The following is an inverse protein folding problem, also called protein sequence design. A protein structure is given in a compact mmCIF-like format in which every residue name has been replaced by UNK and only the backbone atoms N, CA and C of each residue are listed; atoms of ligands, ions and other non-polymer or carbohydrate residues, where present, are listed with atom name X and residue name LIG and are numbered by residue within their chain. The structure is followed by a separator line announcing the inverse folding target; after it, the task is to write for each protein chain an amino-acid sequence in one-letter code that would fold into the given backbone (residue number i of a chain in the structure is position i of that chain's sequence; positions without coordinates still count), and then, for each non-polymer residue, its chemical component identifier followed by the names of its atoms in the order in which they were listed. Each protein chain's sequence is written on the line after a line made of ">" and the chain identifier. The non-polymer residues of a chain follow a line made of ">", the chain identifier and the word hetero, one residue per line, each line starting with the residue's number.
data_IF_833051398616
#
_entry.id   IF_833051398616
#
_cell.length_a   1.000
_cell.length_b   1.000
_cell.length_c   1.000
_cell.angle_alpha   90.00
_cell.angle_beta   90.00
_cell.angle_gamma   90.00
#
_symmetry.space_group_name_H-M   'P 1'
#
loop_
_entity.id
_entity.type
_entity.pdbx_description
1 polymer ?
#
# COMPACT_ATOMS: atom_id res chain seq x y z
N UNK A 1 14.44 0.85 46.08
CA UNK A 1 14.91 0.64 45.39
C UNK A 1 14.67 1.25 43.95
N UNK A 2 15.27 2.47 43.51
CA UNK A 2 14.88 3.56 42.89
C UNK A 2 14.89 3.32 41.18
N UNK A 3 14.31 2.69 40.93
CA UNK A 3 14.31 2.57 39.21
C UNK A 3 14.23 4.16 38.87
N UNK A 4 16.12 4.21 38.75
CA UNK A 4 16.03 5.52 37.27
C UNK A 4 15.27 4.93 35.59
N UNK A 5 14.32 5.56 35.26
CA UNK A 5 14.01 5.85 34.32
C UNK A 5 14.84 6.50 33.26
N UNK A 6 15.86 6.20 32.62
CA UNK A 6 16.58 6.86 32.02
C UNK A 6 15.41 7.10 30.23
N UNK A 7 15.39 8.46 30.83
CA UNK A 7 14.43 9.32 29.61
C UNK A 7 15.60 8.66 28.15
N UNK A 8 15.36 7.95 27.11
CA UNK A 8 15.97 8.02 26.22
C UNK A 8 15.97 9.78 25.59
N UNK A 9 16.93 10.25 25.27
CA UNK A 9 17.28 10.84 24.37
C UNK A 9 16.50 10.82 23.15
N UNK A 10 15.78 12.37 22.77
CA UNK A 10 15.04 12.09 21.54
C UNK A 10 16.22 11.94 20.41
N UNK A 11 15.98 11.09 19.18
CA UNK A 11 16.73 11.19 18.20
C UNK A 11 17.02 11.96 17.58
N UNK A 12 18.15 12.36 17.23
CA UNK A 12 18.64 13.61 16.65
C UNK A 12 17.24 13.87 15.53
N UNK A 13 17.15 15.66 15.80
CA UNK A 13 15.50 15.67 14.43
C UNK A 13 15.92 14.86 12.90
N UNK A 14 16.87 14.85 12.79
CA UNK A 14 17.44 14.73 11.22
C UNK A 14 17.27 12.88 10.88
N UNK A 15 17.36 12.28 11.60
CA UNK A 15 17.06 10.60 12.01
C UNK A 15 15.52 10.12 11.91
N UNK A 16 14.71 11.28 12.55
CA UNK A 16 13.40 10.57 12.41
C UNK A 16 13.18 10.71 11.02
N UNK A 17 13.04 12.04 10.10
CA UNK A 17 12.52 12.03 8.97
C UNK A 17 13.82 11.23 8.11
N UNK A 18 14.81 10.91 8.15
CA UNK A 18 15.69 9.57 7.32
C UNK A 18 14.75 8.14 7.40
N UNK A 19 14.37 7.97 9.00
CA UNK A 19 13.65 6.83 8.66
C UNK A 19 12.51 6.65 7.69
N UNK A 20 11.43 7.53 7.98
CA UNK A 20 10.22 7.94 6.86
C UNK A 20 10.82 7.47 5.57
N UNK A 21 11.73 8.50 5.24
CA UNK A 21 12.42 8.21 3.50
C UNK A 21 12.57 7.11 3.42
N UNK A 22 13.24 6.43 3.90
CA UNK A 22 14.05 5.05 3.72
C UNK A 22 12.75 3.99 3.85
N UNK A 23 11.86 4.31 4.59
CA UNK A 23 10.85 3.15 4.59
C UNK A 23 9.47 3.49 3.31
N UNK A 24 9.58 4.96 3.29
CA UNK A 24 8.57 4.94 1.81
C UNK A 24 9.05 4.77 0.40
N UNK A 25 10.91 4.84 0.56
CA UNK A 25 11.79 4.41 -0.47
C UNK A 25 11.76 2.21 -0.83
N UNK A 26 11.79 2.19 0.36
CA UNK A 26 11.20 0.63 -0.11
C UNK A 26 10.17 0.33 -0.61
N UNK A 27 9.08 1.12 -0.23
CA UNK A 27 7.66 0.90 -0.71
C UNK A 27 7.66 1.01 -2.11
N UNK A 28 8.64 2.61 -2.64
CA UNK A 28 9.06 2.45 -3.78
C UNK A 28 9.34 1.23 -4.91
N UNK A 29 10.39 0.60 -4.09
CA UNK A 29 11.01 -0.07 -4.37
C UNK A 29 10.61 -1.32 -4.57
N UNK A 30 9.19 -1.41 -3.95
CA UNK A 30 8.73 -2.92 -4.10
C UNK A 30 7.74 -2.39 -5.46
N UNK A 31 6.81 -1.34 -5.34
CA UNK A 31 6.09 -1.80 -6.72
C UNK A 31 7.44 -0.96 -8.17
N UNK A 32 8.06 -0.71 -8.05
CA UNK A 32 9.09 -0.84 -9.15
C UNK A 32 8.90 -2.77 -9.43
N UNK A 33 9.85 -3.39 -8.13
CA UNK A 33 9.43 -4.69 -8.56
C UNK A 33 8.51 -5.26 -8.80
N UNK A 34 7.27 -5.15 -8.39
CA UNK A 34 5.95 -5.40 -9.02
C UNK A 34 5.79 -5.22 -10.08
N UNK A 35 5.84 -4.08 -10.83
CA UNK A 35 5.68 -4.15 -11.95
C UNK A 35 6.65 -4.60 -13.00
N UNK A 36 7.95 -5.14 -12.35
CA UNK A 36 8.94 -5.43 -13.17
C UNK A 36 8.65 -7.20 -13.07
N UNK A 37 8.02 -7.75 -12.00
CA UNK A 37 7.44 -9.56 -12.18
C UNK A 37 6.36 -9.44 -12.88
N UNK A 38 5.07 -8.61 -12.87
CA UNK A 38 4.02 -8.48 -13.31
C UNK A 38 4.32 -8.55 -15.16
N UNK A 39 5.06 -7.03 -15.65
CA UNK A 39 5.13 -7.35 -16.86
C UNK A 39 6.11 -7.57 -17.64
N UNK A 40 7.44 -8.06 -16.81
CA UNK A 40 8.28 -8.98 -17.34
C UNK A 40 7.76 -10.26 -17.66
N UNK A 41 8.43 -11.02 -18.55
CA UNK A 41 8.46 -12.93 -18.98
C UNK A 41 9.29 -13.42 -17.95
N UNK A 42 10.02 -12.82 -17.24
CA UNK A 42 11.16 -13.50 -15.96
C UNK A 42 11.06 -14.49 -15.16
N UNK A 43 9.06 -14.22 -14.98
CA UNK A 43 8.72 -15.18 -13.81
C UNK A 43 7.66 -15.96 -14.02
N UNK A 44 7.41 -15.81 -15.16
CA UNK A 44 6.15 -17.19 -16.07
C UNK A 44 6.32 -18.06 -15.96
N UNK A 45 7.88 -18.92 -15.58
CA UNK A 45 7.39 -19.91 -15.12
C UNK A 45 7.38 -20.56 -13.88
N UNK A 46 7.33 -21.84 -13.61
CA UNK A 46 6.78 -22.64 -12.97
C UNK A 46 8.08 -22.65 -11.79
N UNK A 47 7.38 -23.05 -10.29
CA UNK A 47 8.10 -23.31 -9.68
C UNK A 47 8.72 -24.33 -9.23
N UNK A 48 7.92 -25.88 -9.54
CA UNK A 48 7.71 -26.75 -9.62
C UNK A 48 7.36 -27.66 -10.53
N UNK A 49 8.06 -28.92 -11.31
CA UNK A 49 7.62 -29.65 -12.34
C UNK A 49 6.01 -29.94 -12.67
N UNK A 50 5.89 -30.15 -11.49
CA UNK A 50 4.18 -30.33 -11.35
C UNK A 50 3.12 -29.39 -11.89
N UNK A 51 3.53 -27.91 -12.42
CA UNK A 51 3.49 -26.58 -13.06
C UNK A 51 2.51 -26.05 -11.84
N UNK A 52 1.99 -26.07 -10.13
CA UNK A 52 1.35 -25.64 -9.63
C UNK A 52 1.41 -24.53 -9.21
N UNK A 53 2.27 -24.14 -8.94
CA UNK A 53 2.08 -22.55 -9.57
C UNK A 53 3.31 -21.80 -10.45
N UNK A 54 3.53 -20.19 -10.39
CA UNK A 54 4.21 -19.43 -11.43
C UNK A 54 5.27 -18.69 -10.50
N UNK A 55 6.35 -18.17 -10.85
CA UNK A 55 7.32 -17.28 -9.67
C UNK A 55 6.68 -16.14 -9.89
N UNK A 56 5.69 -15.20 -10.83
CA UNK A 56 5.10 -14.54 -10.67
C UNK A 56 4.07 -14.37 -9.47
N UNK A 57 3.13 -15.26 -9.65
CA UNK A 57 2.12 -15.84 -8.56
C UNK A 57 2.82 -15.62 -6.94
N UNK A 58 3.61 -16.72 -7.06
CA UNK A 58 4.46 -16.74 -5.62
C UNK A 58 5.01 -15.05 -5.01
N UNK A 59 6.12 -14.62 -5.56
CA UNK A 59 6.39 -13.30 -5.59
C UNK A 59 5.52 -12.25 -5.21
N UNK A 60 4.19 -12.44 -5.62
CA UNK A 60 2.83 -11.03 -5.43
C UNK A 60 2.33 -11.70 -4.51
N UNK A 61 2.19 -13.11 -4.07
CA UNK A 61 1.36 -13.25 -2.48
C UNK A 61 2.52 -13.25 -1.96
N UNK A 62 3.50 -13.70 -1.90
CA UNK A 62 4.76 -13.85 -0.68
C UNK A 62 5.44 -12.74 -0.41
N UNK A 63 6.36 -12.91 -1.19
CA UNK A 63 7.58 -11.64 -1.08
C UNK A 63 7.44 -10.55 -1.35
N UNK A 64 6.56 -9.98 -2.12
CA UNK A 64 6.52 -8.73 -2.10
C UNK A 64 5.68 -8.12 -1.25
N UNK A 65 4.82 -8.21 -0.58
CA UNK A 65 3.56 -7.94 -0.11
C UNK A 65 4.57 -7.73 1.28
N UNK A 66 5.02 -8.88 1.66
CA UNK A 66 5.76 -9.21 2.96
C UNK A 66 7.04 -8.42 3.31
N UNK A 67 7.85 -7.76 2.07
CA UNK A 67 8.56 -6.51 2.38
C UNK A 67 7.70 -5.20 2.28
N UNK A 68 6.45 -5.00 1.88
CA UNK A 68 5.27 -4.19 1.80
C UNK A 68 5.14 -3.93 3.42
N UNK A 69 4.31 -4.93 3.70
CA UNK A 69 4.01 -5.15 5.73
C UNK A 69 5.37 -4.73 6.60
N UNK A 70 5.91 -5.34 6.31
CA UNK A 70 7.40 -5.06 6.85
C UNK A 70 7.84 -3.39 7.32
N UNK A 71 7.80 -2.83 6.09
CA UNK A 71 7.77 -2.01 5.84
C UNK A 71 6.48 -1.11 6.28
N UNK A 72 5.70 -1.21 6.26
CA UNK A 72 4.17 -0.22 6.95
C UNK A 72 4.25 -0.79 8.48
N UNK A 73 4.57 -1.76 8.70
CA UNK A 73 4.96 -1.96 10.86
C UNK A 73 6.09 -1.02 10.98
N UNK A 74 6.98 -1.57 10.37
CA UNK A 74 8.36 -0.26 10.72
C UNK A 74 7.75 1.25 10.86
N UNK A 75 7.13 1.50 10.02
CA UNK A 75 6.58 2.86 9.83
C UNK A 75 5.38 2.53 10.93
N UNK A 76 4.69 2.23 10.65
CA UNK A 76 3.70 2.75 12.12
C UNK A 76 4.31 2.91 13.98
N UNK A 77 5.56 1.46 13.90
CA UNK A 77 6.57 1.85 15.00
C UNK A 77 7.02 3.18 15.10
N UNK A 78 7.59 3.45 13.79
CA UNK A 78 8.35 5.04 13.95
C UNK A 78 7.43 6.01 14.06
N UNK A 79 6.69 6.23 13.68
CA UNK A 79 5.17 7.13 14.22
C UNK A 79 4.78 7.67 15.62
N UNK A 80 5.09 6.13 16.04
CA UNK A 80 4.21 6.25 17.58
C UNK A 80 5.61 6.12 18.79
N UNK A 81 5.28 7.66 18.86
CA UNK A 81 6.30 8.38 20.42
C UNK A 81 6.49 7.73 21.00
N UNK A 82 6.95 8.15 22.24
CA UNK A 82 5.79 7.92 23.70
C UNK A 82 5.04 9.46 24.14
N UNK A 83 3.79 8.89 24.35
CA UNK A 83 3.23 9.80 24.63
C UNK A 83 1.37 9.54 25.41
N UNK A 84 0.87 10.17 25.88
CA UNK A 84 -0.52 9.52 26.50
C UNK A 84 -1.44 9.15 25.42
N UNK A 85 -1.47 9.65 24.27
CA UNK A 85 -2.38 9.10 23.33
C UNK A 85 -1.71 7.44 22.82
N UNK A 86 -0.74 7.46 23.24
CA UNK A 86 -0.13 5.77 22.94
C UNK A 86 -1.19 4.59 23.92
N UNK A 87 -1.96 5.26 25.24
CA UNK A 87 -3.02 4.53 25.69
C UNK A 87 -4.25 4.94 25.59
N UNK A 88 -4.35 6.16 24.81
CA UNK A 88 -5.92 6.15 24.49
C UNK A 88 -6.69 5.50 23.70
N UNK A 89 -8.20 4.94 24.53
CA UNK A 89 -8.94 4.08 23.04
C UNK A 89 -8.72 4.20 21.85
N UNK A 90 -8.72 5.34 20.99
CA UNK A 90 -8.50 5.45 20.00
C UNK A 90 -7.08 4.97 19.38
N UNK A 91 -6.32 4.81 20.09
CA UNK A 91 -4.90 4.25 19.62
C UNK A 91 -5.41 3.12 19.29
N UNK A 92 -5.82 2.64 20.44
CA UNK A 92 -5.79 0.88 20.76
C UNK A 92 -7.00 0.58 19.61
N UNK A 93 -8.01 1.21 19.26
CA UNK A 93 -8.88 0.80 17.99
C UNK A 93 -8.23 1.14 16.53
N UNK A 94 -7.32 1.90 16.59
CA UNK A 94 -6.91 2.42 15.70
C UNK A 94 -5.41 0.72 15.26
N UNK A 95 -4.81 0.64 16.07
CA UNK A 95 -4.01 -0.35 16.12
C UNK A 95 -4.74 -2.14 15.77
N UNK A 96 -5.93 -2.42 16.56
CA UNK A 96 -6.51 -3.02 16.25
C UNK A 96 -6.92 -3.55 14.56
N UNK A 97 -7.68 -1.94 14.09
CA UNK A 97 -8.33 -2.03 12.99
C UNK A 97 -6.56 -2.35 11.92
N UNK A 98 -5.59 -1.70 11.85
CA UNK A 98 -4.37 -2.07 11.43
C UNK A 98 -3.89 -3.87 10.98
N UNK A 99 -4.62 -4.26 12.54
CA UNK A 99 -4.05 -5.63 12.19
C UNK A 99 -5.00 -6.65 11.58
N UNK A 100 -6.53 -5.76 11.58
CA UNK A 100 -7.40 -6.59 10.87
C UNK A 100 -7.40 -6.49 9.38
N UNK A 101 -7.09 -5.00 9.22
CA UNK A 101 -6.53 -4.51 7.58
C UNK A 101 -5.63 -5.75 7.03
N UNK A 102 -4.34 -5.73 8.19
CA UNK A 102 -3.32 -6.77 7.65
C UNK A 102 -3.92 -7.71 6.74
N UNK A 103 -4.61 -8.75 8.33
CA UNK A 103 -5.24 -9.73 7.89
C UNK A 103 -6.32 -9.77 6.40
N UNK A 104 -7.06 -9.00 6.32
CA UNK A 104 -8.00 -8.87 4.86
C UNK A 104 -6.81 -8.96 3.76
N UNK A 105 -5.67 -8.04 4.14
CA UNK A 105 -5.17 -7.65 2.85
C UNK A 105 -3.95 -8.76 2.62
N UNK A 106 -3.90 -9.75 3.39
CA UNK A 106 -3.12 -11.10 2.96
C UNK A 106 -4.22 -12.15 2.61
N UNK A 107 -5.12 -11.60 3.63
CA UNK A 107 -6.36 -12.95 2.35
C UNK A 107 -6.84 -12.59 0.69
N UNK A 108 -6.88 -11.34 0.90
CA UNK A 108 -7.03 -10.65 -0.82
C UNK A 108 -5.95 -11.17 -1.31
N UNK A 109 -5.02 -11.25 -1.32
CA UNK A 109 -3.19 -11.44 -1.94
C UNK A 109 -3.15 -13.11 -2.29
N UNK A 110 -3.94 -14.02 -0.95
CA UNK A 110 -3.61 -15.43 -1.15
C UNK A 110 -4.48 -15.15 -1.95
N UNK A 111 -6.15 -15.25 -1.65
CA UNK A 111 -7.03 -15.58 -3.10
C UNK A 111 -6.42 -15.26 -4.74
N UNK A 112 -6.30 -13.75 -4.71
CA UNK A 112 -6.05 -13.15 -6.16
C UNK A 112 -4.71 -13.73 -6.43
N UNK A 113 -3.68 -14.54 -5.94
CA UNK A 113 -3.17 -14.80 -6.81
C UNK A 113 -2.94 -16.30 -7.31
N UNK A 114 -3.66 -17.17 -6.61
CA UNK A 114 -3.86 -18.75 -6.85
C UNK A 114 -5.30 -18.61 -7.55
N UNK A 115 -6.21 -17.91 -7.75
CA UNK A 115 -7.17 -18.02 -8.56
C UNK A 115 -6.49 -17.37 -9.42
N UNK A 116 -5.77 -16.42 -9.97
CA UNK A 116 -5.38 -15.92 -11.56
C UNK A 116 -4.47 -17.46 -12.01
N UNK A 117 -3.72 -17.70 -11.48
CA UNK A 117 -3.24 -19.13 -11.34
C UNK A 117 -3.97 -20.18 -12.24
N UNK A 118 -5.65 -20.20 -11.75
CA UNK A 118 -6.35 -21.40 -11.93
C UNK A 118 -6.91 -20.77 -13.50
N UNK A 119 -7.07 -19.47 -13.20
CA UNK A 119 -7.95 -19.13 -14.70
C UNK A 119 -6.91 -19.12 -15.79
N UNK A 120 -5.13 -18.70 -16.11
CA UNK A 120 -4.54 -18.95 -16.78
C UNK A 120 -4.46 -20.29 -17.18
N UNK A 121 -4.68 -21.38 -16.33
CA UNK A 121 -4.66 -22.55 -16.50
C UNK A 121 -5.96 -23.46 -16.88
N UNK A 122 -6.57 -23.23 -16.70
CA UNK A 122 -8.75 -23.63 -16.90
C UNK A 122 -9.56 -23.15 -17.68
N UNK A 123 -9.43 -21.64 -17.23
CA UNK A 123 -10.09 -20.91 -18.34
C UNK A 123 -10.22 -20.88 -20.02
N UNK A 124 -8.81 -20.73 -20.29
CA UNK A 124 -8.46 -20.59 -21.80
C UNK A 124 -9.24 -21.10 -22.83
N UNK A 125 -9.55 -22.10 -22.62
CA UNK A 125 -9.84 -23.39 -23.42
C UNK A 125 -11.52 -23.61 -23.21
N UNK A 126 -12.22 -23.24 -22.14
CA UNK A 126 -13.39 -23.19 -21.96
C UNK A 126 -14.14 -21.92 -20.87
N UNK A 127 -14.31 -20.66 -20.95
CA UNK A 127 -14.01 -19.06 -20.40
C UNK A 127 -15.80 -19.12 -19.71
N UNK A 128 -16.55 -19.69 -20.74
CA UNK A 128 -18.52 -19.67 -20.30
C UNK A 128 -18.46 -21.35 -19.65
N UNK A 129 -17.43 -21.67 -19.21
CA UNK A 129 -17.60 -22.99 -18.42
C UNK A 129 -18.22 -22.51 -16.81
N UNK A 130 -18.79 -23.26 -16.27
CA UNK A 130 -19.36 -22.97 -14.74
C UNK A 130 -18.23 -22.87 -13.85
N UNK A 131 -16.96 -23.76 -14.07
CA UNK A 131 -15.56 -23.96 -13.21
C UNK A 131 -14.84 -22.43 -13.49
N UNK A 132 -14.99 -22.01 -14.62
CA UNK A 132 -14.28 -20.78 -15.17
C UNK A 132 -15.35 -19.13 -14.51
N UNK A 133 -16.47 -19.57 -14.70
CA UNK A 133 -17.56 -18.20 -14.22
C UNK A 133 -16.71 -18.17 -12.44
N UNK A 134 -16.99 -19.30 -11.93
CA UNK A 134 -16.32 -19.31 -10.42
C UNK A 134 -14.79 -18.93 -10.47
N UNK A 135 -14.36 -19.20 -10.97
CA UNK A 135 -12.55 -18.68 -11.07
C UNK A 135 -12.39 -17.55 -11.06
N UNK A 136 -12.93 -16.95 -12.52
CA UNK A 136 -13.31 -15.37 -12.70
C UNK A 136 -14.00 -14.36 -11.35
N UNK A 137 -15.29 -15.19 -10.98
CA UNK A 137 -15.48 -14.15 -9.89
C UNK A 137 -14.58 -14.02 -8.64
N UNK A 138 -13.88 -15.78 -7.96
CA UNK A 138 -12.97 -15.13 -7.04
C UNK A 138 -11.59 -14.22 -7.56
N UNK A 139 -11.41 -13.90 -8.81
CA UNK A 139 -10.38 -13.93 -8.97
C UNK A 139 -10.35 -12.03 -9.32
N UNK A 140 -11.40 -11.67 -9.80
CA UNK A 140 -11.73 -10.52 -10.62
C UNK A 140 -12.17 -9.35 -10.08
N UNK A 141 -13.13 -10.44 -9.33
CA UNK A 141 -14.37 -9.57 -7.94
C UNK A 141 -13.73 -10.05 -6.71
N UNK A 142 -14.69 -10.71 -5.72
CA UNK A 142 -14.21 -11.33 -4.29
C UNK A 142 -13.04 -10.89 -3.81
N UNK A 143 -11.84 -10.92 -4.46
CA UNK A 143 -10.53 -10.93 -3.88
C UNK A 143 -10.04 -9.74 -3.86
N UNK A 144 -10.22 -8.83 -4.83
CA UNK A 144 -10.26 -7.13 -5.11
C UNK A 144 -11.04 -6.78 -4.26
N UNK A 145 -12.18 -7.09 -3.88
CA UNK A 145 -12.85 -6.49 -2.41
C UNK A 145 -12.08 -6.53 -1.49
N UNK A 146 -11.76 -8.07 -1.08
CA UNK A 146 -11.67 -7.98 0.18
C UNK A 146 -9.89 -7.19 0.18
N UNK A 147 -9.47 -7.40 -1.38
CA UNK A 147 -7.69 -6.99 -1.11
C UNK A 147 -7.93 -5.58 -0.65
N UNK A 148 -8.86 -4.69 -1.33
CA UNK A 148 -9.19 -2.89 -1.89
C UNK A 148 -9.26 -2.62 0.21
N UNK A 149 -10.61 -3.67 0.32
CA UNK A 149 -10.89 -3.22 2.00
C UNK A 149 -9.54 -3.24 3.04
N UNK A 150 -9.00 -4.09 2.83
CA UNK A 150 -6.96 -4.38 3.69
C UNK A 150 -5.91 -3.36 3.44
N UNK A 151 -6.38 -3.11 1.69
CA UNK A 151 -5.48 -2.06 1.34
C UNK A 151 -5.86 -0.72 2.20
N UNK A 152 -7.31 -0.01 1.52
CA UNK A 152 -7.58 0.93 2.30
C UNK A 152 -7.52 1.22 3.89
N UNK A 153 -7.72 0.24 4.80
CA UNK A 153 -7.56 -0.05 6.38
C UNK A 153 -6.32 0.02 6.44
N UNK A 154 -5.16 -0.38 5.79
CA UNK A 154 -3.48 -0.18 6.02
C UNK A 154 -3.45 1.44 6.01
N UNK A 155 -3.90 2.22 4.44
CA UNK A 155 -3.10 3.31 4.50
C UNK A 155 -3.61 3.87 5.73
N UNK A 156 -5.32 4.03 5.61
CA UNK A 156 -6.09 5.23 6.16
C UNK A 156 -5.89 5.24 7.87
N UNK A 157 -5.41 3.97 8.44
CA UNK A 157 -4.44 3.85 9.87
C UNK A 157 -3.41 4.51 9.86
N UNK A 158 -2.50 4.38 8.55
CA UNK A 158 -1.17 4.96 8.75
C UNK A 158 -1.03 6.59 8.72
N UNK A 159 -2.61 6.72 7.88
CA UNK A 159 -2.36 8.66 8.22
C UNK A 159 -3.08 8.68 9.65
N UNK A 160 -3.99 8.09 10.23
CA UNK A 160 -5.22 8.18 11.79
C UNK A 160 -3.99 8.14 12.82
N UNK A 161 -2.81 7.38 12.18
CA UNK A 161 -1.80 7.13 13.29
C UNK A 161 -0.84 8.54 13.26
N UNK A 162 -0.45 9.13 12.23
CA UNK A 162 0.51 10.66 12.30
C UNK A 162 -0.45 11.22 12.46
N UNK A 163 -1.49 11.45 12.22
CA UNK A 163 -2.72 12.32 12.45
C UNK A 163 -2.61 12.82 14.23
N UNK A 164 -2.74 11.31 14.89
CA UNK A 164 -2.33 11.01 16.45
C UNK A 164 -0.97 11.09 16.94
N UNK A 165 0.18 10.90 16.18
CA UNK A 165 1.51 11.08 16.56
C UNK A 165 1.50 12.18 15.38
N UNK A 166 1.89 13.71 15.45
CA UNK A 166 2.13 14.31 14.31
C UNK A 166 3.94 14.53 14.47
N UNK A 167 4.62 14.34 13.67
CA UNK A 167 6.51 15.08 13.31
C UNK A 167 6.67 16.11 14.65
N UNK A 168 7.18 15.93 15.27
CA UNK A 168 7.73 16.99 16.09
C UNK A 168 8.34 18.13 15.83
N UNK A 169 8.85 17.57 14.09
CA UNK A 169 9.80 18.52 13.78
C UNK A 169 8.95 19.01 12.03
N UNK A 170 9.38 20.26 12.39
CA UNK A 170 8.83 21.24 10.97
C UNK A 170 9.39 20.35 9.58
N UNK A 171 8.23 20.16 8.52
CA UNK A 171 8.95 19.34 7.32
C UNK A 171 9.30 20.58 6.65
N UNK A 172 11.02 20.80 6.75
CA UNK A 172 11.02 21.51 5.36
C UNK A 172 11.09 20.76 4.12
N UNK A 173 11.08 22.47 3.01
CA UNK A 173 10.80 22.42 1.76
C UNK A 173 11.55 21.35 0.84
N UNK A 174 13.02 21.25 1.21
CA UNK A 174 13.40 20.12 0.99
C UNK A 174 13.15 18.60 1.15
N UNK A 175 12.35 18.61 2.31
CA UNK A 175 11.98 17.09 3.19
C UNK A 175 10.67 16.73 2.01
N UNK A 176 10.07 17.86 2.25
CA UNK A 176 8.66 17.73 1.43
C UNK A 176 8.86 17.45 -0.20
N UNK A 177 9.92 17.59 -0.92
CA UNK A 177 10.17 17.71 -2.22
C UNK A 177 10.75 16.33 -1.96
N UNK A 178 11.39 16.06 -1.71
CA UNK A 178 11.91 14.63 -1.62
C UNK A 178 10.83 13.20 -1.15
N UNK A 179 10.18 13.39 -0.47
CA UNK A 179 8.46 12.72 -0.44
C UNK A 179 7.85 13.21 -1.18
N UNK A 180 7.62 13.69 -1.86
CA UNK A 180 6.72 14.13 -3.46
C UNK A 180 7.56 13.19 -4.56
N UNK A 181 8.65 13.64 -4.88
CA UNK A 181 9.24 12.94 -5.87
C UNK A 181 9.18 11.34 -5.22
N UNK A 182 9.53 11.04 -4.14
CA UNK A 182 9.18 9.10 -3.68
C UNK A 182 7.88 8.48 -4.24
N UNK A 183 7.03 9.86 -3.68
CA UNK A 183 5.65 9.70 -3.91
C UNK A 183 5.34 9.48 -5.38
N UNK A 184 5.83 9.92 -6.58
CA UNK A 184 5.64 9.82 -7.87
C UNK A 184 6.22 8.18 -8.34
N UNK A 185 6.68 7.55 -7.75
CA UNK A 185 7.15 6.18 -7.81
C UNK A 185 5.66 5.22 -7.54
N UNK A 186 5.16 5.58 -6.70
CA UNK A 186 3.88 5.11 -6.04
C UNK A 186 2.89 5.77 -7.23
N UNK A 187 2.51 6.78 -7.54
CA UNK A 187 2.21 7.53 -8.64
C UNK A 187 2.02 6.74 -10.06
N UNK A 188 3.43 6.59 -10.28
CA UNK A 188 3.26 5.45 -11.50
C UNK A 188 2.94 4.42 -11.84
N UNK A 189 2.61 3.41 -10.21
CA UNK A 189 2.11 2.38 -9.98
C UNK A 189 0.78 2.55 -10.35
N UNK A 190 0.09 3.39 -9.64
CA UNK A 190 -0.85 3.74 -9.66
C UNK A 190 -1.72 4.01 -11.05
N UNK A 191 -1.27 4.89 -11.84
CA UNK A 191 -1.55 5.03 -12.96
C UNK A 191 -0.91 3.85 -13.89
N UNK A 192 0.06 2.62 -13.97
CA UNK A 192 -0.19 1.85 -14.62
C UNK A 192 -1.38 0.49 -14.35
N UNK A 193 -1.62 0.59 -13.55
CA UNK A 193 -3.10 0.05 -13.19
C UNK A 193 -4.09 0.35 -13.13
N UNK A 194 -4.41 1.76 -13.48
CA UNK A 194 -5.79 2.43 -13.85
C UNK A 194 -5.92 3.45 -15.20
N UNK A 195 -4.59 3.17 -15.68
CA UNK A 195 -4.77 3.29 -17.23
C UNK A 195 -5.24 2.49 -18.18
N UNK A 196 -4.33 1.32 -17.77
CA UNK A 196 -4.15 -0.08 -18.83
C UNK A 196 -5.63 -0.86 -18.58
N UNK A 197 -6.33 -0.92 -16.91
CA UNK A 197 -7.20 -2.37 -16.70
C UNK A 197 -8.47 -1.09 -17.03
N UNK A 198 -10.14 -2.10 -16.74
CA UNK A 198 -11.02 -1.56 -16.64
C UNK A 198 -10.89 -0.54 -15.75
N UNK A 199 -11.35 0.51 -15.79
CA UNK A 199 -11.43 1.38 -14.87
C UNK A 199 -12.95 1.17 -13.67
N UNK A 200 -12.65 0.48 -12.58
CA UNK A 200 -13.58 -0.34 -12.04
C UNK A 200 -13.67 0.61 -10.29
N UNK A 201 -13.39 -0.20 -9.26
CA UNK A 201 -13.44 0.19 -8.07
C UNK A 201 -12.19 0.78 -7.56
N UNK A 202 -10.78 0.21 -8.20
CA UNK A 202 -9.58 1.06 -8.08
C UNK A 202 -9.71 2.35 -8.13
N UNK A 203 -10.28 3.01 -9.10
CA UNK A 203 -10.84 4.30 -9.13
C UNK A 203 -11.13 5.54 -8.09
N UNK A 204 -12.69 4.56 -7.26
CA UNK A 204 -13.04 5.07 -6.15
C UNK A 204 -11.87 5.07 -4.66
N UNK A 205 -11.47 3.78 -4.81
CA UNK A 205 -10.83 3.54 -3.56
C UNK A 205 -9.76 4.68 -3.44
N UNK A 206 -8.79 5.04 -4.81
CA UNK A 206 -7.36 6.11 -4.73
C UNK A 206 -8.15 7.56 -4.52
N UNK A 207 -9.35 7.77 -5.14
CA UNK A 207 -9.99 8.67 -4.99
C UNK A 207 -10.56 9.30 -3.50
N UNK A 208 -10.70 7.94 -2.75
CA UNK A 208 -11.26 8.70 -1.59
C UNK A 208 -10.03 8.47 -0.28
N UNK A 209 -9.01 7.85 -0.66
CA UNK A 209 -7.64 7.69 0.41
C UNK A 209 -6.94 9.22 -0.18
N UNK A 210 -6.92 9.79 -1.50
CA UNK A 210 -6.66 11.49 -2.11
C UNK A 210 -7.00 11.95 -1.45
N UNK A 211 -8.76 12.42 -0.79
CA UNK A 211 -9.22 12.84 -0.16
C UNK A 211 -8.98 13.10 1.40
N UNK A 212 -8.98 11.60 1.60
CA UNK A 212 -8.35 11.36 3.04
C UNK A 212 -7.12 12.27 3.84
N UNK A 213 -6.39 11.74 2.35
CA UNK A 213 -4.87 12.55 2.76
C UNK A 213 -4.64 14.25 2.57
N UNK A 214 -5.90 14.64 1.66
CA UNK A 214 -6.01 15.90 2.02
C UNK A 214 -6.55 16.60 3.09
N UNK A 215 -7.86 15.79 3.49
CA UNK A 215 -8.45 16.87 4.51
C UNK A 215 -7.65 16.40 5.44
N UNK A 216 -6.91 15.54 6.05
CA UNK A 216 -5.74 15.14 7.32
C UNK A 216 -4.84 16.39 6.79
N UNK A 217 -4.28 16.46 6.25
CA UNK A 217 -3.14 17.40 6.01
C UNK A 217 -3.74 18.98 5.97
N UNK A 218 -4.88 19.53 5.41
CA UNK A 218 -6.04 20.62 6.25
C UNK A 218 -6.02 21.14 7.58
N UNK A 219 -6.41 19.59 8.09
CA UNK A 219 -6.63 19.68 9.51
C UNK A 219 -5.68 19.65 10.24
N UNK A 220 -4.17 18.93 9.91
CA UNK A 220 -2.99 19.05 10.95
C UNK A 220 -1.65 19.03 10.05
N UNK A 221 -2.29 20.17 8.92
CA UNK A 221 -0.82 20.41 8.46
C UNK A 221 -0.09 19.96 7.61
N UNK A 222 1.39 19.71 7.31
CA UNK A 222 2.34 19.21 6.44
C UNK A 222 2.94 18.22 7.56
N UNK A 223 2.53 17.15 7.30
CA UNK A 223 3.17 15.31 8.25
C UNK A 223 3.50 14.99 6.90
N UNK A 224 4.62 14.38 6.96
CA UNK A 224 5.07 13.75 6.05
C UNK A 224 4.32 12.50 5.13
N UNK A 225 3.37 11.79 5.69
CA UNK A 225 2.32 10.57 5.47
C UNK A 225 1.50 11.66 4.19
N UNK A 226 1.34 12.42 4.76
CA UNK A 226 -0.29 13.39 4.22
C UNK A 226 0.15 13.73 2.98
N UNK A 227 1.76 14.62 3.05
CA UNK A 227 2.29 14.91 1.90
C UNK A 227 2.65 13.61 0.25
N UNK A 228 2.83 12.58 1.64
CA UNK A 228 3.53 11.23 0.19
C UNK A 228 1.72 10.75 -0.28
N UNK A 229 1.03 10.33 0.37
CA UNK A 229 -0.83 9.81 0.11
C UNK A 229 -1.21 10.57 -0.84
N UNK A 230 -1.36 12.28 -0.58
CA UNK A 230 -2.30 12.82 -1.43
C UNK A 230 -1.28 13.52 -3.08
N UNK A 231 0.50 13.41 -2.49
CA UNK A 231 0.93 13.60 -3.83
C UNK A 231 0.75 12.42 -5.08
N UNK A 232 1.20 10.93 -4.29
CA UNK A 232 0.99 9.63 -4.57
C UNK A 232 -0.19 9.66 -5.59
N UNK A 233 -1.17 9.62 -4.82
CA UNK A 233 -2.90 9.61 -5.25
C UNK A 233 -3.47 10.34 -6.08
N UNK A 234 -3.00 11.77 -5.92
CA UNK A 234 -3.51 13.15 -6.77
C UNK A 234 -2.96 12.72 -8.59
N UNK A 235 -1.63 12.41 -7.87
CA UNK A 235 -0.68 12.71 -9.37
C UNK A 235 -1.18 11.16 -10.62
N UNK A 236 -1.20 10.09 -9.13
CA UNK A 236 -2.15 9.18 -9.99
C UNK A 236 -3.28 9.38 -10.88
N UNK A 237 -4.17 9.63 -10.39
CA UNK A 237 -5.66 10.04 -10.53
C UNK A 237 -5.81 11.16 -12.07
N UNK A 238 -4.85 12.26 -11.19
CA UNK A 238 -4.80 13.19 -12.77
C UNK A 238 -3.89 12.64 -14.01
N UNK A 239 -3.01 11.94 -14.16
CA UNK A 239 -2.03 11.03 -15.17
C UNK A 239 -2.94 10.37 -15.75
N UNK A 240 -3.69 9.68 -15.33
CA UNK A 240 -4.96 8.66 -15.52
C UNK A 240 -6.19 9.22 -16.58
N UNK A 241 -6.36 10.28 -15.80
CA UNK A 241 -7.85 11.30 -15.86
C UNK A 241 -7.37 11.76 -17.53
N UNK A 242 -6.03 12.66 -17.32
CA UNK A 242 -5.35 12.66 -18.52
C UNK A 242 -5.28 11.86 -19.70
N UNK A 243 -4.78 10.48 -19.69
CA UNK A 243 -4.60 9.69 -20.59
C UNK A 243 -6.36 8.89 -21.39
N UNK A 244 -7.22 8.52 -20.35
CA UNK A 244 -8.10 8.20 -20.49
C UNK A 244 -8.90 9.40 -21.56
N UNK A 245 -9.50 11.10 -21.32
CA UNK A 245 -9.76 11.61 -22.00
C UNK A 245 -9.19 12.10 -22.90
N UNK A 246 -7.71 11.79 -23.34
CA UNK A 246 -7.22 11.83 -24.82
C UNK A 246 -7.17 10.95 -25.49
N UNK A 247 -7.63 10.16 -25.19
CA UNK A 247 -8.10 8.38 -25.58
C UNK A 247 -6.70 7.80 -25.93
N UNK A 248 -6.03 8.06 -25.22
CA UNK A 248 -4.21 7.28 -25.33
C UNK A 248 -4.42 6.41 -24.91
#
# INVERSE_FOLDING_TARGET
>A
MSHSNTLSNPPAIGAELSRIHWLLTVQSVVIILLTINRLSKLTTGYVASNEFLRWVDLHNMLTLPLISLVAFVLLKQHLEYASPARHDLWHNAISLLFIVSVYIFGAGYGDHEVTNYLHVRFCLDAPDSTLCRIIIFNDDEFSHWVWFAGFVGINATLMAIQALFPTRTELSRRHSWLIGVNALFIALGIFANLAFEEIGLDLYIVALLAGLAWLLMWRKGWQPLFVYYATAYTMGLLATGIVKILGL
#
